data_IF_799208307634
#
_entry.id   IF_799208307634
#
_cell.length_a   1.000
_cell.length_b   1.000
_cell.length_c   1.000
_cell.angle_alpha   90.00
_cell.angle_beta   90.00
_cell.angle_gamma   90.00
#
_symmetry.space_group_name_H-M   'P 1'
#
loop_
_entity.id
_entity.type
_entity.pdbx_description
1 polymer ?
#
# COMPACT_ATOMS: atom_id res chain seq x y z
N UNK A 1 2.24 21.86 -5.06
CA UNK A 1 3.50 22.15 -6.21
C UNK A 1 3.91 23.53 -6.00
N UNK A 2 3.37 24.36 -4.53
CA UNK A 2 4.52 25.45 -4.28
C UNK A 2 5.28 26.13 -3.86
N UNK A 3 5.95 24.43 -3.26
CA UNK A 3 7.27 24.42 -3.07
C UNK A 3 8.45 23.56 -4.16
N UNK A 4 8.98 24.18 -4.56
CA UNK A 4 9.79 23.69 -5.93
C UNK A 4 10.62 22.12 -6.02
N UNK A 5 10.83 21.58 -4.79
CA UNK A 5 11.68 20.62 -4.12
C UNK A 5 10.42 19.34 -4.49
N UNK A 6 9.13 19.84 -4.50
CA UNK A 6 7.75 18.89 -4.44
C UNK A 6 7.70 17.99 -5.89
N UNK A 7 8.28 17.00 -6.02
CA UNK A 7 8.20 16.25 -7.37
C UNK A 7 7.03 15.67 -6.99
N UNK A 8 6.34 14.87 -6.05
CA UNK A 8 4.72 14.23 -5.99
C UNK A 8 4.29 14.60 -5.26
N UNK A 9 2.17 14.58 -5.32
CA UNK A 9 1.77 14.58 -4.10
C UNK A 9 0.54 13.36 -4.44
N UNK A 10 -0.19 12.99 -3.32
CA UNK A 10 -0.83 11.87 -3.98
C UNK A 10 -2.32 12.00 -2.68
N UNK A 11 -3.46 12.08 -3.29
CA UNK A 11 -4.57 12.04 -2.14
C UNK A 11 -4.76 11.17 -1.47
N UNK A 12 -5.37 11.11 -0.25
CA UNK A 12 -6.20 9.54 0.24
C UNK A 12 -7.29 8.85 -0.79
N UNK A 13 -6.85 7.65 -1.31
CA UNK A 13 -7.48 6.60 -2.01
C UNK A 13 -8.57 5.67 -0.97
N UNK A 14 -9.62 6.04 -1.01
CA UNK A 14 -10.73 5.05 -0.20
C UNK A 14 -11.73 4.27 -1.24
N UNK A 15 -12.17 2.88 -0.71
CA UNK A 15 -12.78 2.34 -1.39
C UNK A 15 -14.58 2.95 -1.05
N UNK A 16 -15.35 2.78 -2.32
CA UNK A 16 -16.87 2.37 -1.92
C UNK A 16 -17.11 1.12 -1.27
N UNK A 17 -18.32 1.79 -0.24
CA UNK A 17 -18.53 0.49 0.42
C UNK A 17 -19.68 -0.11 -0.48
N UNK A 18 -20.03 -1.86 -0.94
CA UNK A 18 -20.59 -2.02 -1.82
C UNK A 18 -21.74 -3.29 -1.33
N UNK A 19 -22.46 -3.47 -1.85
CA UNK A 19 -23.30 -4.79 -1.55
C UNK A 19 -22.63 -6.27 -0.84
N UNK A 20 -21.63 -6.48 -1.31
CA UNK A 20 -20.77 -7.81 -1.30
C UNK A 20 -20.08 -7.65 0.16
N UNK A 21 -19.76 -9.28 0.53
CA UNK A 21 -19.04 -9.05 1.54
C UNK A 21 -17.39 -8.78 1.53
N UNK A 22 -17.20 -9.02 0.08
CA UNK A 22 -15.65 -8.05 -0.41
C UNK A 22 -15.76 -7.36 -0.74
N UNK A 23 -16.46 -6.25 -0.82
CA UNK A 23 -16.93 -4.62 -0.96
C UNK A 23 -16.29 -4.11 0.54
N UNK A 24 -17.16 -4.77 1.43
CA UNK A 24 -17.06 -4.30 3.05
C UNK A 24 -16.11 -4.60 3.44
N UNK A 25 -15.17 -5.73 3.02
CA UNK A 25 -13.70 -5.80 3.42
C UNK A 25 -12.99 -4.77 2.76
N UNK A 26 -13.18 -4.27 1.53
CA UNK A 26 -11.90 -3.27 1.06
C UNK A 26 -12.13 -1.89 1.61
N UNK A 27 -14.03 -1.42 1.70
CA UNK A 27 -13.42 -0.38 2.23
C UNK A 27 -13.26 -0.37 3.81
N UNK A 28 -13.38 -1.07 4.38
CA UNK A 28 -12.82 -1.10 6.12
C UNK A 28 -11.61 -1.39 5.56
N UNK A 29 -10.71 -2.52 5.29
CA UNK A 29 -9.11 -2.68 5.39
C UNK A 29 -8.32 -2.57 4.04
N UNK A 30 -8.50 -1.51 2.63
CA UNK A 30 -8.02 -1.44 2.05
C UNK A 30 -6.29 -0.93 1.75
N UNK A 31 -5.88 -1.81 1.10
CA UNK A 31 -4.14 -1.32 1.80
C UNK A 31 -4.13 -0.43 0.68
N UNK A 32 -5.13 0.40 0.08
CA UNK A 32 -4.56 1.79 -0.80
C UNK A 32 -5.38 3.41 0.20
N UNK A 33 -5.54 2.67 1.10
CA UNK A 33 -6.37 3.76 2.21
C UNK A 33 -5.11 3.26 3.04
N UNK A 34 -4.30 4.74 3.42
CA UNK A 34 -3.03 5.17 4.07
C UNK A 34 -3.81 5.69 5.30
N UNK A 35 -4.21 6.11 5.50
CA UNK A 35 -5.51 6.74 6.85
C UNK A 35 -5.62 8.35 6.67
N UNK A 36 -5.74 8.91 7.55
CA UNK A 36 -6.17 10.46 7.40
C UNK A 36 -4.85 11.28 8.13
N UNK A 37 -3.89 10.40 8.46
CA UNK A 37 -2.82 11.48 8.96
C UNK A 37 -1.71 12.10 7.54
N UNK A 38 -1.34 13.10 7.06
CA UNK A 38 -0.33 13.62 6.42
C UNK A 38 1.04 13.19 6.09
N UNK A 39 2.08 12.68 5.34
CA UNK A 39 2.97 11.89 5.72
C UNK A 39 3.86 12.86 4.21
N UNK A 40 5.18 11.93 4.88
CA UNK A 40 6.52 11.99 3.54
C UNK A 40 5.91 10.84 3.17
N UNK A 41 6.07 10.56 1.50
CA UNK A 41 6.19 9.51 1.06
C UNK A 41 7.78 8.38 1.21
N UNK A 42 7.89 7.82 1.40
CA UNK A 42 9.26 6.95 1.44
C UNK A 42 9.45 6.04 1.40
N UNK A 43 10.74 4.86 0.87
CA UNK A 43 10.82 3.65 1.55
C UNK A 43 11.26 3.63 2.95
N UNK A 44 10.63 2.52 3.97
CA UNK A 44 10.51 2.66 5.02
C UNK A 44 10.15 3.35 5.99
N UNK A 45 9.18 4.37 5.85
CA UNK A 45 8.34 5.61 6.59
C UNK A 45 6.87 5.24 6.69
N UNK A 46 6.30 5.39 7.61
CA UNK A 46 5.20 5.09 7.66
C UNK A 46 3.83 4.84 6.41
N UNK A 47 4.20 5.79 5.62
CA UNK A 47 4.16 5.58 4.05
C UNK A 47 5.08 5.26 3.34
N UNK A 48 5.20 4.25 2.66
CA UNK A 48 6.52 3.94 1.99
C UNK A 48 6.24 3.82 1.09
N UNK A 49 5.04 4.17 0.34
CA UNK A 49 4.19 4.38 -1.09
C UNK A 49 3.18 4.84 -1.02
N UNK A 50 2.45 4.97 -2.52
CA UNK A 50 0.68 5.68 -2.63
C UNK A 50 1.01 4.83 -4.21
N UNK A 51 -0.46 4.29 -4.20
CA UNK A 51 -1.00 3.92 -5.52
C UNK A 51 -1.02 4.79 -6.62
N UNK A 52 -0.58 4.26 -8.01
CA UNK A 52 -0.58 5.37 -9.01
C UNK A 52 -2.21 5.40 -9.61
N UNK A 53 -3.32 5.03 -8.47
CA UNK A 53 -4.47 5.64 -8.60
C UNK A 53 -4.93 6.64 -8.84
N UNK A 54 -3.99 7.62 -8.36
CA UNK A 54 -4.22 9.11 -8.05
C UNK A 54 -3.01 9.80 -7.40
N UNK A 55 -2.02 9.94 -8.79
CA UNK A 55 -1.01 10.91 -7.78
C UNK A 55 -1.26 12.06 -8.93
N UNK A 56 -0.48 13.37 -8.23
CA UNK A 56 0.13 14.51 -9.48
C UNK A 56 1.64 14.50 -9.25
N UNK A 57 1.76 14.38 -10.59
CA UNK A 57 3.46 13.93 -10.76
C UNK A 57 4.22 15.76 -11.35
N UNK A 58 5.29 16.41 -10.76
CA UNK A 58 5.88 17.47 -11.19
C UNK A 58 6.48 17.07 -12.71
N UNK A 59 6.13 17.16 -14.23
CA UNK A 59 6.58 16.71 -15.03
C UNK A 59 8.57 16.84 -15.14
N UNK A 60 9.16 17.91 -14.60
CA UNK A 60 10.75 17.68 -14.57
C UNK A 60 10.81 16.56 -13.37
N UNK A 61 10.40 16.58 -12.47
CA UNK A 61 10.76 15.44 -11.55
C UNK A 61 10.85 13.24 -12.33
N UNK A 62 9.47 14.10 -13.04
CA UNK A 62 9.13 12.68 -13.42
C UNK A 62 10.12 12.17 -14.93
N UNK A 63 10.61 13.28 -15.91
CA UNK A 63 11.66 13.64 -16.51
C UNK A 63 12.83 13.10 -16.35
N UNK A 64 12.64 13.43 -14.81
CA UNK A 64 14.64 13.10 -14.24
C UNK A 64 15.31 11.91 -14.02
N UNK A 65 13.68 11.07 -13.69
CA UNK A 65 13.74 9.72 -13.21
C UNK A 65 13.73 8.63 -14.32
N UNK A 66 12.65 9.39 -15.62
CA UNK A 66 12.88 8.91 -16.95
C UNK A 66 11.83 8.13 -16.40
N UNK A 67 10.75 8.56 -15.85
CA UNK A 67 9.58 7.92 -15.65
C UNK A 67 9.08 6.74 -15.43
N UNK A 68 7.81 5.82 -15.38
CA UNK A 68 7.54 4.62 -15.47
C UNK A 68 8.31 3.81 -16.12
N UNK A 69 8.89 2.55 -15.07
CA UNK A 69 9.85 1.60 -15.74
C UNK A 69 8.70 0.76 -16.70
N UNK A 70 8.82 0.36 -18.04
CA UNK A 70 8.03 -0.53 -18.77
C UNK A 70 8.23 -1.79 -18.61
N UNK A 71 9.34 -2.27 -17.95
CA UNK A 71 9.64 -3.74 -17.61
C UNK A 71 8.97 -4.43 -16.04
N UNK A 72 8.60 -3.36 -15.58
CA UNK A 72 7.43 -3.62 -14.49
C UNK A 72 5.67 -3.82 -15.05
N UNK A 73 5.71 -5.05 -14.93
CA UNK A 73 4.04 -5.19 -15.18
C UNK A 73 3.31 -4.72 -13.25
N UNK A 74 3.99 -4.62 -12.76
CA UNK A 74 3.38 -4.51 -10.72
C UNK A 74 4.57 -4.12 -10.19
N UNK A 75 4.08 -3.27 -9.32
CA UNK A 75 5.07 -2.15 -8.49
C UNK A 75 5.78 -1.09 -9.07
N UNK A 76 5.53 -0.89 -10.84
CA UNK A 76 6.22 0.16 -11.22
C UNK A 76 5.25 1.77 -10.83
N UNK A 77 4.64 1.66 -9.94
CA UNK A 77 4.21 2.87 -9.01
C UNK A 77 5.31 3.46 -8.03
N UNK A 78 5.34 1.97 -7.29
CA UNK A 78 6.56 2.09 -6.24
C UNK A 78 7.82 2.25 -6.53
N UNK A 79 8.65 1.53 -7.75
CA UNK A 79 9.52 1.91 -8.33
C UNK A 79 9.59 3.01 -8.33
N UNK A 80 8.96 4.05 -9.23
CA UNK A 80 8.69 5.24 -9.30
C UNK A 80 8.66 5.83 -8.24
N UNK A 81 8.37 6.13 -7.16
CA UNK A 81 8.02 6.84 -5.50
C UNK A 81 9.34 6.85 -4.93
N UNK A 82 9.92 5.40 -5.14
CA UNK A 82 11.48 4.72 -4.63
C UNK A 82 12.96 6.34 -5.13
N UNK A 83 12.78 5.81 -6.61
CA UNK A 83 13.61 6.52 -7.58
C UNK A 83 13.25 8.24 -7.49
N UNK A 84 12.18 8.65 -6.86
CA UNK A 84 11.96 10.45 -6.81
C UNK A 84 12.44 10.59 -5.40
N UNK A 85 12.46 9.85 -4.71
CA UNK A 85 13.01 10.08 -2.88
C UNK A 85 13.86 9.86 -3.44
N UNK A 86 14.84 8.72 -3.71
CA UNK A 86 16.28 8.50 -3.86
C UNK A 86 17.24 9.87 -4.69
N UNK A 87 16.70 10.51 -5.70
CA UNK A 87 16.59 11.97 -6.63
C UNK A 87 16.33 13.35 -5.57
N UNK A 88 16.08 12.94 -4.49
CA UNK A 88 16.16 13.99 -3.32
C UNK A 88 15.02 14.86 -4.02
N UNK A 89 13.92 14.55 -4.71
CA UNK A 89 12.44 14.92 -4.74
C UNK A 89 11.34 14.85 -3.18
N UNK A 90 10.65 15.56 -2.94
CA UNK A 90 9.85 15.60 -1.99
C UNK A 90 8.15 15.16 -2.42
N UNK A 91 8.08 13.83 -2.06
CA UNK A 91 6.88 12.94 -2.20
C UNK A 91 5.99 12.65 -0.77
N UNK A 92 4.85 13.75 -1.34
CA UNK A 92 3.91 14.07 -0.13
C UNK A 92 2.33 13.20 -0.32
N UNK A 93 2.37 12.57 1.34
CA UNK A 93 0.70 12.17 0.79
C UNK A 93 0.01 13.34 1.72
N UNK A 94 -1.07 13.77 1.00
CA UNK A 94 -2.28 14.41 1.46
C UNK A 94 -3.76 14.02 0.94
N UNK A 95 -3.37 13.68 2.76
CA UNK A 95 -5.10 13.16 2.89
C UNK A 95 -6.29 14.46 2.75
N UNK A 96 -6.08 15.47 3.32
CA UNK A 96 -7.39 16.44 3.21
C UNK A 96 -8.09 16.24 1.43
N UNK A 97 -7.57 16.17 0.38
CA UNK A 97 -7.83 15.26 -0.91
C UNK A 97 -7.91 13.75 -0.76
N UNK A 98 -9.51 13.16 -1.12
CA UNK A 98 -9.96 11.99 -0.84
C UNK A 98 -10.09 11.66 -2.11
N UNK A 99 -9.85 10.26 -2.68
CA UNK A 99 -10.38 10.10 -4.36
C UNK A 99 -11.06 8.97 -3.83
N UNK A 100 -12.29 8.63 -4.66
CA UNK A 100 -12.73 7.49 -4.29
C UNK A 100 -12.44 6.22 -5.35
N UNK A 101 -11.56 4.96 -5.42
CA UNK A 101 -11.16 4.36 -6.42
C UNK A 101 -12.77 2.91 -5.93
N UNK A 102 -12.79 2.47 -6.88
CA UNK A 102 -13.90 1.20 -7.18
C UNK A 102 -13.19 -0.10 -6.90
N UNK A 103 -13.66 -0.81 -5.52
CA UNK A 103 -12.99 -2.08 -5.52
C UNK A 103 -13.39 -3.17 -6.25
N UNK A 104 -12.89 -4.02 -6.05
CA UNK A 104 -13.28 -5.43 -6.66
C UNK A 104 -13.94 -6.69 -5.53
N UNK A 105 -15.20 -6.68 -6.66
CA UNK A 105 -16.57 -7.27 -5.40
C UNK A 105 -16.76 -8.53 -5.49
N UNK A 106 -15.50 -9.31 -6.27
CA UNK A 106 -15.49 -10.59 -6.38
C UNK A 106 -13.95 -11.48 -5.69
N UNK A 107 -14.10 -12.21 -4.74
CA UNK A 107 -12.97 -12.92 -4.32
C UNK A 107 -11.63 -13.05 -5.09
N UNK A 108 -11.84 -14.16 -5.79
CA UNK A 108 -10.70 -14.43 -6.67
C UNK A 108 -9.86 -13.27 -7.36
N UNK A 109 -10.72 -12.38 -8.41
CA UNK A 109 -9.99 -10.96 -8.52
C UNK A 109 -9.33 -10.76 -7.51
N UNK A 110 -9.62 -10.80 -5.89
CA UNK A 110 -9.23 -9.54 -4.68
C UNK A 110 -7.75 -10.40 -4.64
N UNK A 111 -8.17 -12.28 -4.58
CA UNK A 111 -6.54 -13.06 -3.96
C UNK A 111 -5.45 -12.87 -5.19
N UNK A 112 -6.35 -12.70 -6.34
CA UNK A 112 -5.34 -13.08 -7.82
C UNK A 112 -4.19 -11.62 -7.67
N UNK A 113 -5.21 -10.47 -7.60
CA UNK A 113 -4.51 -9.11 -7.36
C UNK A 113 -3.21 -8.91 -6.13
N UNK A 114 -3.90 -9.57 -4.89
CA UNK A 114 -3.00 -9.83 -3.65
C UNK A 114 -1.71 -10.51 -4.03
N UNK A 115 -1.89 -11.91 -4.91
CA UNK A 115 -0.77 -12.34 -5.17
C UNK A 115 0.24 -11.84 -6.52
N UNK A 116 -0.28 -11.05 -7.25
CA UNK A 116 0.82 -10.19 -7.93
C UNK A 116 1.38 -8.82 -7.27
N UNK A 117 0.60 -8.37 -6.30
CA UNK A 117 1.27 -7.29 -5.08
C UNK A 117 2.25 -8.10 -4.86
N UNK A 118 2.01 -9.50 -3.88
CA UNK A 118 3.81 -10.40 -3.43
C UNK A 118 4.46 -10.40 -4.29
N UNK A 119 4.18 -11.20 -6.15
CA UNK A 119 5.28 -11.07 -6.60
C UNK A 119 6.43 -9.73 -6.97
N UNK A 120 6.08 -8.96 -6.94
CA UNK A 120 6.39 -7.11 -6.99
C UNK A 120 7.51 -7.25 -6.10
N UNK A 121 7.32 -7.60 -5.06
CA UNK A 121 8.15 -7.30 -3.88
C UNK A 121 9.73 -8.06 -4.26
N UNK A 122 9.37 -9.05 -4.51
CA UNK A 122 11.06 -9.61 -4.99
C UNK A 122 11.76 -8.58 -5.93
N UNK A 123 11.07 -8.12 -6.68
CA UNK A 123 11.75 -7.54 -8.43
C UNK A 123 12.04 -6.21 -7.12
N UNK A 124 11.48 -5.41 -6.88
CA UNK A 124 11.44 -4.27 -5.76
C UNK A 124 12.83 -4.33 -4.83
N UNK A 125 12.80 -5.32 -4.29
CA UNK A 125 13.93 -5.09 -3.15
C UNK A 125 15.34 -5.57 -4.56
N UNK A 126 15.41 -5.95 -5.22
CA UNK A 126 16.19 -6.13 -6.06
C UNK A 126 16.95 -4.86 -6.50
N UNK A 127 15.80 -4.11 -6.98
CA UNK A 127 16.05 -2.47 -7.52
C UNK A 127 16.42 -1.60 -5.99
N UNK A 128 15.28 -1.88 -5.19
CA UNK A 128 15.81 -0.87 -3.84
C UNK A 128 16.31 -1.84 -2.87
N UNK A 129 17.72 -2.57 -2.82
CA UNK A 129 18.29 -3.20 -1.88
C UNK A 129 17.87 -2.53 -0.32
N UNK A 130 16.92 -2.94 0.63
CA UNK A 130 16.67 -2.76 2.37
C UNK A 130 15.40 -1.66 1.87
N UNK A 131 15.12 -1.52 1.03
CA UNK A 131 13.77 -0.68 0.71
C UNK A 131 12.75 -1.55 1.55
N UNK A 132 12.43 -2.64 1.14
CA UNK A 132 11.82 -4.01 1.78
C UNK A 132 11.97 -4.19 2.96
N UNK A 133 11.38 -3.96 3.91
CA UNK A 133 11.47 -4.87 5.09
C UNK A 133 11.48 -6.08 5.15
N UNK A 134 12.29 -7.00 5.58
CA UNK A 134 12.08 -8.07 5.28
C UNK A 134 10.88 -9.15 6.00
N UNK A 135 9.91 -8.63 6.72
CA UNK A 135 9.07 -9.00 7.30
C UNK A 135 7.76 -8.10 8.26
N UNK A 136 6.97 -7.39 7.36
CA UNK A 136 6.14 -6.61 8.48
C UNK A 136 4.89 -7.48 8.75
N UNK A 137 5.44 -7.86 9.64
CA UNK A 137 4.15 -8.71 10.83
C UNK A 137 3.57 -7.31 11.91
N UNK A 138 2.44 -7.25 11.72
CA UNK A 138 1.83 -7.16 12.94
C UNK A 138 1.93 -7.96 14.43
N UNK A 139 2.12 -7.61 15.55
CA UNK A 139 2.24 -8.75 16.43
C UNK A 139 0.69 -9.71 16.79
N UNK A 140 -0.06 -9.35 16.35
CA UNK A 140 -1.24 -9.93 15.68
C UNK A 140 -0.81 -11.37 14.87
N UNK A 141 -0.18 -10.67 13.70
CA UNK A 141 -0.06 -11.80 12.85
C UNK A 141 1.38 -12.81 13.47
N UNK A 142 2.23 -12.25 14.05
CA UNK A 142 3.01 -12.86 14.82
C UNK A 142 2.25 -14.03 15.76
N UNK A 143 1.78 -13.84 16.97
CA UNK A 143 0.75 -14.43 17.13
C UNK A 143 0.00 -15.57 16.70
N UNK A 144 -0.74 -14.96 15.72
CA UNK A 144 -1.53 -16.26 14.66
C UNK A 144 0.12 -17.11 14.24
N UNK A 145 0.73 -16.83 13.93
CA UNK A 145 1.96 -17.51 13.16
C UNK A 145 2.42 -18.34 14.15
N UNK A 146 2.71 -18.18 15.50
CA UNK A 146 3.00 -18.68 16.64
C UNK A 146 1.95 -19.64 17.27
N UNK A 147 0.66 -19.58 17.16
CA UNK A 147 -0.29 -20.60 17.68
C UNK A 147 -0.89 -21.47 16.07
N UNK A 148 -0.09 -21.43 15.17
CA UNK A 148 -0.55 -22.28 14.17
C UNK A 148 0.96 -23.16 14.32
N UNK A 149 2.20 -22.87 14.62
CA UNK A 149 3.56 -23.71 14.94
C UNK A 149 3.11 -24.38 15.92
N UNK A 150 2.03 -23.99 17.08
CA UNK A 150 2.23 -24.93 18.08
C UNK A 150 1.26 -25.90 18.49
N UNK A 151 0.50 -25.60 17.46
CA UNK A 151 -0.71 -26.63 17.04
C UNK A 151 -2.00 -26.48 17.58
N UNK A 152 -2.02 -24.98 17.39
CA UNK A 152 -3.82 -24.20 18.07
C UNK A 152 -4.42 -23.52 16.89
N UNK A 153 -5.00 -24.13 16.22
CA UNK A 153 -5.31 -23.66 14.89
C UNK A 153 -6.54 -22.40 15.11
N UNK A 154 -7.40 -23.65 16.19
CA UNK A 154 -8.73 -23.14 16.53
C UNK A 154 -8.19 -21.59 17.24
N UNK A 155 -7.28 -21.34 17.85
CA UNK A 155 -6.86 -19.94 18.85
C UNK A 155 -6.52 -19.12 17.59
N UNK A 156 -5.72 -19.82 17.02
CA UNK A 156 -5.39 -18.59 15.83
C UNK A 156 -6.47 -17.78 14.99
N UNK A 157 -7.39 -18.84 14.68
CA UNK A 157 -8.92 -18.32 14.07
C UNK A 157 -9.47 -17.30 14.65
N UNK A 158 -9.67 -17.72 16.06
CA UNK A 158 -10.07 -16.53 17.22
C UNK A 158 -9.88 -15.11 17.03
N UNK A 159 -8.35 -15.26 17.47
CA UNK A 159 -7.14 -13.72 17.33
C UNK A 159 -7.53 -13.35 16.12
N UNK A 160 -7.60 -13.66 14.78
CA UNK A 160 -8.03 -13.29 13.38
C UNK A 160 -9.39 -13.29 13.23
N UNK A 161 -10.61 -13.38 13.70
CA UNK A 161 -11.85 -13.22 13.83
C UNK A 161 -11.71 -11.79 15.17
N UNK A 162 -11.02 -12.04 16.07
CA UNK A 162 -11.09 -10.84 17.13
C UNK A 162 -10.51 -9.72 16.70
N UNK A 163 -9.69 -9.30 15.80
CA UNK A 163 -8.79 -8.82 15.49
C UNK A 163 -9.65 -7.85 14.15
N UNK A 164 -10.49 -8.28 12.82
CA UNK A 164 -11.24 -8.72 12.70
C UNK A 164 -12.47 -7.14 13.48
N UNK A 165 -12.76 -7.70 13.89
CA UNK A 165 -13.81 -7.22 14.59
C UNK A 165 -13.22 -6.13 15.20
N UNK A 166 -12.66 -6.02 16.06
CA UNK A 166 -11.67 -4.86 16.75
C UNK A 166 -11.84 -3.76 15.69
N UNK A 167 -11.52 -4.04 14.27
CA UNK A 167 -10.69 -2.77 13.53
C UNK A 167 -12.63 -2.51 12.90
N UNK A 168 -13.54 -3.19 12.92
CA UNK A 168 -14.93 -2.98 12.36
C UNK A 168 -15.64 -2.18 12.83
N UNK A 169 -14.92 -1.75 14.08
CA UNK A 169 -15.40 -1.10 15.50
C UNK A 169 -14.75 0.51 15.27
N UNK A 170 -13.66 0.80 14.63
CA UNK A 170 -12.85 2.06 14.99
C UNK A 170 -13.15 2.70 13.66
#
# INVERSE_FOLDING_TARGET
FSAPECGLVAPRVVHRPGPTAVDRYEALASPLDLGPDPAPIRAGSRVSYVPSAAVVVRSSAFEEVDGFDEALDVGEDVDLLWRLADAGWLCRYEPAVTVVHEGRSKLPELLHRRFDYGRSAAVLDQRHPGALPPLRGSRWSGAVAVLVATGHPVLAAAVVVGNVEAMARK
#
